data_IF_032671186328
#
_entry.id   IF_032671186328
#
_cell.length_a   1.000
_cell.length_b   1.000
_cell.length_c   1.000
_cell.angle_alpha   90.00
_cell.angle_beta   90.00
_cell.angle_gamma   90.00
#
_symmetry.space_group_name_H-M   'P 1'
#
loop_
_entity.id
_entity.type
_entity.pdbx_description
1 polymer ?
#
# COMPACT_ATOMS: atom_id res chain seq x y z
N UNK A 1 -13.04 9.78 -9.79
CA UNK A 1 -12.11 9.01 -8.92
C UNK A 1 -11.74 9.80 -7.35
N UNK A 2 -11.91 9.23 -6.37
CA UNK A 2 -12.00 9.83 -5.50
C UNK A 2 -10.57 9.82 -5.21
N UNK A 3 -9.70 11.25 -4.99
CA UNK A 3 -8.73 11.81 -4.77
C UNK A 3 -7.54 10.82 -4.08
N UNK A 4 -6.36 10.29 -4.37
CA UNK A 4 -5.92 9.55 -3.72
C UNK A 4 -4.84 10.49 -3.13
N UNK A 5 -4.88 10.13 -1.46
CA UNK A 5 -3.70 10.99 -0.96
C UNK A 5 -2.68 11.18 -0.63
N UNK A 6 -2.48 9.57 -0.03
CA UNK A 6 -1.15 9.09 -0.05
C UNK A 6 -1.09 7.26 -0.25
N UNK A 7 0.14 7.13 -0.87
CA UNK A 7 -0.18 5.47 -0.54
C UNK A 7 1.45 4.79 -0.15
N UNK A 8 0.95 3.77 0.73
CA UNK A 8 1.81 3.19 1.32
C UNK A 8 1.68 1.25 1.10
N UNK A 9 3.04 1.38 -0.21
CA UNK A 9 2.97 0.36 -0.60
C UNK A 9 3.31 -0.71 0.04
N UNK A 10 3.49 -2.22 -0.29
CA UNK A 10 3.94 -3.47 0.02
C UNK A 10 4.20 -4.35 1.90
N UNK A 11 2.92 -3.74 2.36
CA UNK A 11 3.28 -4.07 4.17
C UNK A 11 2.51 -5.36 4.39
N UNK A 12 3.41 -6.23 4.36
CA UNK A 12 2.96 -7.65 4.86
C UNK A 12 2.51 -7.97 6.46
N UNK A 13 1.04 -9.02 6.09
CA UNK A 13 0.36 -8.98 7.04
C UNK A 13 0.06 -10.50 7.33
N UNK A 14 -0.19 -10.92 8.90
CA UNK A 14 -0.28 -12.38 8.88
C UNK A 14 0.67 -12.88 9.74
N UNK A 15 0.53 -14.57 10.33
CA UNK A 15 1.64 -14.98 10.35
C UNK A 15 2.56 -15.43 9.50
N UNK A 16 3.54 -14.95 9.31
CA UNK A 16 5.09 -14.96 8.61
C UNK A 16 5.06 -14.14 7.37
N UNK A 17 3.97 -13.27 7.25
CA UNK A 17 4.01 -12.07 6.21
C UNK A 17 3.06 -12.50 4.72
N UNK A 18 2.35 -13.83 4.83
CA UNK A 18 1.89 -14.68 3.94
C UNK A 18 0.94 -13.44 2.79
N UNK A 19 0.19 -12.53 3.53
CA UNK A 19 -0.42 -11.50 2.51
C UNK A 19 0.04 -9.92 2.24
N UNK A 20 0.07 -9.61 1.36
CA UNK A 20 0.65 -7.69 0.78
C UNK A 20 0.07 -7.29 0.87
N UNK A 21 -0.43 -5.99 1.27
CA UNK A 21 -0.78 -4.89 1.20
C UNK A 21 -0.61 -3.30 0.99
N UNK A 22 -1.35 -2.97 0.18
CA UNK A 22 -1.33 -1.70 -0.06
C UNK A 22 -2.10 -1.05 0.85
N UNK A 23 -1.77 0.33 1.75
CA UNK A 23 -2.62 1.22 2.08
C UNK A 23 -2.74 2.13 0.90
N UNK A 24 -3.88 2.16 0.51
CA UNK A 24 -4.56 3.93 -0.32
C UNK A 24 -5.60 4.26 0.73
N UNK A 25 -4.67 5.45 1.31
CA UNK A 25 -5.59 7.36 1.57
C UNK A 25 -6.39 7.99 0.39
N UNK A 26 -7.85 8.03 0.70
CA UNK A 26 -8.74 8.94 0.24
C UNK A 26 -9.19 9.76 1.10
N UNK A 27 -9.94 10.83 0.49
CA UNK A 27 -10.47 11.82 1.58
C UNK A 27 -11.69 11.22 2.66
N UNK A 28 -12.51 9.95 2.14
CA UNK A 28 -13.22 9.27 3.39
C UNK A 28 -12.90 8.16 3.86
N UNK A 29 -11.52 7.86 3.74
CA UNK A 29 -11.06 6.62 4.49
C UNK A 29 -10.05 5.94 4.40
N UNK A 30 -9.56 4.92 4.48
CA UNK A 30 -8.42 3.90 3.71
C UNK A 30 -8.98 3.08 2.99
N UNK A 31 -8.36 2.61 1.65
CA UNK A 31 -8.27 1.28 0.78
C UNK A 31 -7.28 0.45 1.27
N UNK A 32 -7.64 -1.06 1.98
CA UNK A 32 -6.44 -1.76 1.99
C UNK A 32 -6.31 -2.93 0.63
N UNK A 33 -5.29 -2.72 -0.42
CA UNK A 33 -5.54 -3.61 -1.05
C UNK A 33 -4.66 -4.89 -1.00
N UNK A 34 -5.20 -6.27 -1.40
CA UNK A 34 -4.42 -7.49 -0.92
C UNK A 34 -3.68 -7.20 -2.38
N UNK A 35 -2.12 -7.64 -2.28
CA UNK A 35 -1.37 -7.68 -3.51
C UNK A 35 -1.36 -9.37 -3.59
N UNK A 36 -2.45 -9.77 -4.83
CA UNK A 36 -1.98 -11.41 -4.99
C UNK A 36 -0.60 -11.40 -6.01
N UNK A 37 -0.65 -12.52 -6.45
CA UNK A 37 0.54 -13.23 -7.44
C UNK A 37 -0.06 -12.75 -8.77
N UNK A 38 -1.74 -12.91 -9.05
CA UNK A 38 -2.57 -12.45 -10.39
C UNK A 38 -2.09 -11.40 -10.53
N UNK A 39 -2.50 -10.20 -9.62
CA UNK A 39 -2.22 -9.04 -10.04
C UNK A 39 -0.88 -8.91 -10.46
N UNK A 40 -0.01 -9.09 -9.57
CA UNK A 40 1.73 -8.90 -10.32
C UNK A 40 1.60 -9.33 -11.44
N UNK A 41 1.51 -10.18 -11.99
CA UNK A 41 1.24 -11.13 -12.99
C UNK A 41 0.79 -10.18 -13.98
N UNK A 42 -0.54 -9.83 -13.79
CA UNK A 42 -1.16 -8.76 -14.74
C UNK A 42 -0.74 -7.54 -15.13
N UNK A 43 0.10 -6.74 -14.44
CA UNK A 43 0.87 -5.59 -13.55
C UNK A 43 2.10 -5.92 -14.71
N UNK A 44 3.02 -6.93 -14.80
CA UNK A 44 3.90 -7.52 -15.81
C UNK A 44 3.95 -7.77 -17.01
N UNK A 45 2.57 -8.34 -17.40
CA UNK A 45 2.22 -9.09 -18.59
C UNK A 45 1.76 -6.93 -19.07
N UNK A 46 0.78 -6.59 -18.41
CA UNK A 46 0.56 -4.75 -19.07
C UNK A 46 2.00 -4.00 -19.48
N UNK A 47 2.99 -4.42 -18.77
CA UNK A 47 3.77 -3.88 -18.92
C UNK A 47 5.27 -4.28 -20.12
N UNK A 48 4.72 -5.51 -20.56
CA UNK A 48 5.66 -5.99 -21.73
C UNK A 48 4.84 -6.04 -22.71
N UNK A 49 3.26 -5.61 -22.31
CA UNK A 49 2.85 -5.12 -23.99
C UNK A 49 2.75 -3.74 -24.30
N UNK A 50 2.61 -2.97 -23.55
CA UNK A 50 3.38 -1.76 -23.74
C UNK A 50 4.65 -1.34 -23.80
N UNK A 51 5.72 -2.46 -23.38
CA UNK A 51 6.51 -2.08 -24.39
C UNK A 51 7.06 -2.63 -26.07
N UNK A 52 5.87 -3.34 -26.14
CA UNK A 52 5.49 -3.68 -27.93
C UNK A 52 5.04 -2.27 -28.18
N UNK A 53 3.98 -1.85 -27.63
CA UNK A 53 3.54 -0.53 -28.20
C UNK A 53 4.51 0.73 -28.06
N UNK A 54 4.94 1.02 -28.57
CA UNK A 54 5.79 2.09 -28.54
C UNK A 54 5.25 3.90 -28.61
N UNK A 55 4.83 3.67 -26.74
CA UNK A 55 4.75 4.94 -26.59
C UNK A 55 5.36 5.26 -24.86
N UNK A 56 6.42 5.97 -25.54
CA UNK A 56 7.79 6.24 -24.78
C UNK A 56 7.44 6.77 -23.48
N UNK A 57 6.15 7.83 -23.14
CA UNK A 57 5.95 8.23 -22.15
C UNK A 57 5.37 7.37 -21.10
N UNK A 58 4.47 5.96 -21.40
CA UNK A 58 3.78 4.79 -21.19
C UNK A 58 4.69 3.91 -20.66
N UNK A 59 5.84 3.94 -21.33
CA UNK A 59 7.03 2.77 -20.36
C UNK A 59 7.60 3.68 -19.71
N UNK A 60 8.19 5.13 -19.69
CA UNK A 60 8.52 5.71 -18.68
C UNK A 60 7.72 5.05 -17.36
N UNK A 61 6.58 5.83 -17.65
CA UNK A 61 5.22 5.70 -16.31
C UNK A 61 5.42 4.43 -15.19
N UNK A 62 5.15 3.46 -16.44
CA UNK A 62 5.62 2.15 -15.98
C UNK A 62 6.49 1.28 -15.54
N UNK A 63 7.92 2.05 -16.19
CA UNK A 63 9.43 1.39 -15.70
C UNK A 63 9.52 2.65 -14.51
N UNK A 64 9.33 3.40 -14.18
CA UNK A 64 8.87 4.05 -12.87
C UNK A 64 8.66 3.71 -11.47
N UNK A 65 7.06 3.16 -11.78
CA UNK A 65 6.20 2.26 -10.98
C UNK A 65 6.91 0.91 -10.65
N UNK A 66 7.69 0.25 -11.73
CA UNK A 66 8.16 -1.04 -11.99
C UNK A 66 9.41 -1.21 -10.47
N UNK A 67 9.94 -0.17 -11.05
CA UNK A 67 11.56 0.07 -10.33
C UNK A 67 11.80 0.83 -9.17
N UNK A 68 10.22 1.31 -8.39
CA UNK A 68 9.68 1.69 -7.08
C UNK A 68 9.65 0.80 -6.17
N UNK A 69 8.87 -0.41 -6.86
CA UNK A 69 7.85 -1.18 -6.23
C UNK A 69 6.40 -0.76 -5.89
N UNK A 70 6.22 0.30 -6.28
CA UNK A 70 5.25 1.12 -6.41
C UNK A 70 4.32 0.65 -7.37
N UNK A 71 4.13 -0.34 -7.84
CA UNK A 71 2.72 -1.17 -9.17
C UNK A 71 1.86 -1.11 -9.70
N UNK A 72 1.44 0.24 -8.30
CA UNK A 72 -0.04 0.41 -8.74
C UNK A 72 -0.99 1.69 -8.49
N UNK A 73 -0.04 2.39 -8.15
CA UNK A 73 -0.73 4.17 -8.43
C UNK A 73 -1.50 4.43 -9.79
N UNK A 74 -1.06 3.78 -10.90
CA UNK A 74 -1.32 4.16 -12.00
C UNK A 74 -3.15 3.60 -11.66
N UNK A 75 -2.59 1.81 -11.34
CA UNK A 75 -3.80 1.16 -11.29
C UNK A 75 -4.97 1.93 -10.06
N UNK A 76 -4.41 2.61 -9.03
CA UNK A 76 -5.61 2.91 -8.52
C UNK A 76 -5.96 4.45 -9.20
N UNK A 77 -5.66 5.23 -10.18
CA UNK A 77 -5.87 6.48 -10.94
C UNK A 77 -6.54 5.76 -11.93
N UNK A 78 -7.38 4.41 -12.74
CA UNK A 78 -8.29 4.27 -13.56
C UNK A 78 -9.53 3.64 -12.79
N UNK A 79 -9.20 2.64 -11.49
CA UNK A 79 -10.89 2.06 -11.04
C UNK A 79 -11.50 3.03 -10.07
N UNK A 80 -12.93 2.91 -10.35
CA UNK A 80 -13.27 3.33 -8.70
C UNK A 80 -13.10 2.36 -7.47
N UNK A 81 -13.36 3.15 -6.58
CA UNK A 81 -13.25 2.22 -4.97
C UNK A 81 -13.96 1.18 -5.35
N UNK A 82 -15.03 0.95 -5.50
CA UNK A 82 -15.82 -0.16 -6.01
C UNK A 82 -15.61 -0.98 -6.38
N UNK A 83 -14.72 -0.94 -7.83
CA UNK A 83 -14.14 -1.92 -8.50
C UNK A 83 -13.15 -2.74 -8.04
N UNK A 84 -12.11 -1.79 -7.07
CA UNK A 84 -10.87 -1.52 -6.21
C UNK A 84 -11.54 -2.94 -4.88
N UNK A 85 -12.59 -2.55 -4.42
CA UNK A 85 -13.06 -3.33 -3.03
C UNK A 85 -13.54 -4.99 -3.57
N UNK A 86 -14.17 -4.96 -4.65
CA UNK A 86 -14.85 -6.31 -5.28
C UNK A 86 -13.80 -6.88 -6.22
N UNK A 87 -12.56 -6.41 -6.53
CA UNK A 87 -11.55 -7.23 -7.08
C UNK A 87 -10.44 -8.23 -6.48
N UNK A 88 -10.64 -8.02 -4.90
CA UNK A 88 -10.38 -9.32 -4.78
C UNK A 88 -10.62 -9.19 -3.12
N UNK A 89 -11.29 -10.22 -2.39
CA UNK A 89 -12.09 -10.62 -1.72
C UNK A 89 -11.57 -10.09 -0.05
N UNK A 90 -9.49 -9.76 -0.46
CA UNK A 90 -9.13 -9.60 0.64
C UNK A 90 -8.93 -7.89 1.03
N UNK A 91 -9.58 -7.21 -0.22
CA UNK A 91 -9.53 -5.88 0.07
C UNK A 91 -10.32 -5.45 0.43
N UNK A 92 -10.54 -4.57 1.37
CA UNK A 92 -11.00 -3.62 2.52
C UNK A 92 -11.13 -2.44 2.37
N UNK A 93 -12.40 -1.37 2.93
CA UNK A 93 -12.68 -0.24 2.40
C UNK A 93 -12.57 -0.11 4.38
N UNK A 94 -12.04 0.57 4.46
CA UNK A 94 -12.02 1.55 5.88
C UNK A 94 -12.60 2.61 6.20
N UNK A 95 -13.86 3.50 6.55
CA UNK A 95 -14.50 4.32 6.49
C UNK A 95 -13.59 5.60 7.66
N UNK A 96 -13.14 6.56 7.63
CA UNK A 96 -12.62 7.46 8.35
C UNK A 96 -13.53 7.40 9.64
N UNK A 97 -14.95 7.44 9.82
CA UNK A 97 -15.76 7.70 10.94
C UNK A 97 -15.44 6.58 11.76
N UNK A 98 -14.85 5.19 11.32
CA UNK A 98 -14.24 4.09 12.04
C UNK A 98 -13.27 4.12 12.60
N UNK A 99 -12.15 4.55 11.58
CA UNK A 99 -10.72 4.84 12.19
C UNK A 99 -10.72 5.29 13.95
N UNK A 100 -10.25 4.33 14.14
CA UNK A 100 -9.99 4.95 15.90
C UNK A 100 -8.63 5.09 16.17
N UNK A 101 -7.56 4.60 15.66
CA UNK A 101 -5.94 4.68 15.54
C UNK A 101 -4.87 4.31 14.56
N UNK A 102 -4.17 5.00 14.45
CA UNK A 102 -3.37 4.42 13.27
C UNK A 102 -1.84 4.63 14.03
N UNK A 103 -1.00 3.20 14.56
CA UNK A 103 0.39 3.68 15.42
C UNK A 103 1.35 3.23 14.20
N UNK A 104 2.14 4.06 14.32
CA UNK A 104 3.74 3.40 13.21
C UNK A 104 4.71 3.49 14.22
N UNK A 105 5.99 2.30 13.98
CA UNK A 105 6.65 2.43 14.44
C UNK A 105 7.72 1.97 14.11
N UNK A 106 9.28 2.22 14.00
CA UNK A 106 10.55 1.75 13.42
C UNK A 106 10.39 0.66 14.15
N UNK A 107 10.94 -0.69 13.95
CA UNK A 107 11.55 -1.88 14.04
C UNK A 107 13.04 -2.31 13.92
N UNK A 108 13.72 -1.66 14.64
CA UNK A 108 15.30 -2.56 14.79
C UNK A 108 15.49 -4.01 15.35
N UNK A 109 15.96 -4.90 14.34
CA UNK A 109 16.25 -6.24 14.94
C UNK A 109 17.94 -6.05 15.49
N UNK A 110 18.11 -6.00 16.94
CA UNK A 110 19.20 -6.43 17.40
C UNK A 110 19.36 -7.50 17.82
N UNK A 111 19.30 -8.65 16.70
CA UNK A 111 20.13 -10.21 17.19
C UNK A 111 21.48 -9.90 16.11
N UNK A 112 22.31 -10.07 16.97
CA UNK A 112 23.51 -10.12 16.48
C UNK A 112 23.40 -11.59 15.41
N UNK A 113 24.41 -10.95 14.13
CA UNK A 113 25.05 -11.62 13.21
C UNK A 113 24.25 -11.53 11.31
N UNK A 114 23.17 -11.00 11.39
CA UNK A 114 22.43 -11.28 10.02
C UNK A 114 22.31 -9.62 9.78
N UNK A 115 22.04 -8.95 8.63
CA UNK A 115 22.24 -7.85 7.82
C UNK A 115 21.35 -7.45 8.70
N UNK A 116 20.55 -6.15 9.46
CA UNK A 116 19.80 -4.84 9.70
C UNK A 116 18.87 -5.02 8.72
N UNK A 117 17.64 -5.63 9.20
CA UNK A 117 16.86 -5.04 8.29
C UNK A 117 15.52 -4.23 8.98
N UNK A 118 15.79 -2.61 9.00
CA UNK A 118 15.12 -1.97 9.42
C UNK A 118 14.12 -1.87 8.83
N UNK A 119 12.80 -2.29 9.70
CA UNK A 119 11.09 -1.91 9.05
C UNK A 119 10.58 -1.27 9.52
N UNK A 120 9.44 -0.63 9.16
CA UNK A 120 8.52 0.18 9.47
C UNK A 120 7.19 -0.49 10.05
N UNK A 121 6.29 -0.23 11.43
CA UNK A 121 5.24 -0.90 11.08
C UNK A 121 4.32 -0.29 11.66
N UNK A 122 3.11 -0.46 10.74
CA UNK A 122 1.90 0.07 11.01
C UNK A 122 0.59 -0.53 11.36
N UNK A 123 -0.04 0.25 12.61
CA UNK A 123 -0.63 -0.59 12.76
C UNK A 123 -2.02 0.12 12.87
N UNK A 124 -3.30 -0.21 11.78
CA UNK A 124 -4.86 0.54 11.86
C UNK A 124 -5.34 -0.35 12.78
N UNK A 125 -6.25 0.51 13.71
CA UNK A 125 -7.38 -0.24 14.27
C UNK A 125 -8.79 0.81 13.99
N UNK A 126 -10.03 0.07 13.79
CA UNK A 126 -10.91 0.53 13.13
C UNK A 126 -12.43 0.02 13.93
N UNK A 127 -13.55 0.51 14.07
CA UNK A 127 -14.48 -0.12 14.55
C UNK A 127 -14.41 -1.52 14.57
N UNK A 128 -14.73 -2.69 13.53
CA UNK A 128 -14.82 -3.69 13.29
C UNK A 128 -13.31 -4.47 13.30
N UNK A 129 -12.47 -4.29 13.72
CA UNK A 129 -11.14 -5.24 13.49
C UNK A 129 -9.81 -4.16 13.76
N UNK A 130 -8.77 -4.43 13.48
CA UNK A 130 -7.60 -3.91 13.81
C UNK A 130 -6.43 -5.01 12.41
N UNK A 131 -5.66 -4.09 11.90
CA UNK A 131 -4.59 -4.86 11.24
C UNK A 131 -3.05 -4.01 11.53
N UNK A 132 -2.06 -4.65 11.25
CA UNK A 132 -0.54 -4.29 11.01
C UNK A 132 0.31 -4.86 10.27
N UNK A 133 0.65 -4.33 9.49
CA UNK A 133 1.28 -4.01 8.20
C UNK A 133 2.79 -3.72 8.54
N UNK A 134 3.90 -4.61 8.74
CA UNK A 134 5.30 -4.29 8.37
C UNK A 134 5.83 -4.56 6.93
N UNK A 135 6.64 -2.75 6.95
CA UNK A 135 7.45 -2.84 5.63
C UNK A 135 8.40 -3.11 5.75
N UNK A 136 9.24 -3.52 4.81
CA UNK A 136 10.55 -3.52 4.35
C UNK A 136 11.59 -2.57 4.09
N UNK A 137 11.02 -1.87 3.42
CA UNK A 137 11.20 0.00 3.17
C UNK A 137 10.99 0.66 4.44
N UNK A 138 11.82 1.40 4.67
CA UNK A 138 11.92 2.31 6.03
C UNK A 138 11.10 3.59 5.51
N UNK A 139 9.91 3.35 5.87
CA UNK A 139 9.19 4.88 5.89
C UNK A 139 9.34 6.13 7.02
N UNK A 140 9.50 7.23 6.63
CA UNK A 140 9.50 8.37 7.28
C UNK A 140 8.19 8.66 8.42
N UNK A 141 9.13 8.02 9.66
CA UNK A 141 8.04 7.92 11.01
C UNK A 141 7.06 9.12 11.15
N UNK A 142 8.02 10.05 11.41
CA UNK A 142 7.62 11.57 11.78
C UNK A 142 6.57 12.14 10.31
N UNK A 143 7.06 11.87 9.23
CA UNK A 143 6.18 12.60 8.35
C UNK A 143 4.57 11.61 8.11
N UNK A 144 5.03 10.13 8.37
CA UNK A 144 4.01 9.08 7.97
C UNK A 144 2.85 9.49 8.86
N UNK A 145 3.43 9.75 10.37
CA UNK A 145 2.59 9.68 12.17
C UNK A 145 1.53 11.68 11.85
N UNK A 146 2.58 12.43 10.61
CA UNK A 146 2.01 13.96 10.39
C UNK A 146 0.62 13.61 9.71
N UNK A 147 1.29 12.87 8.58
CA UNK A 147 -0.12 12.94 7.24
C UNK A 147 -1.15 12.43 7.91
N UNK A 148 -1.19 11.18 9.04
CA UNK A 148 -2.44 10.78 9.25
C UNK A 148 -3.08 11.53 10.14
N UNK A 149 -2.67 12.57 10.92
CA UNK A 149 -2.77 13.26 12.30
C UNK A 149 -3.46 14.28 11.40
N UNK A 150 -2.66 15.10 10.12
CA UNK A 150 -3.39 16.11 9.40
C UNK A 150 -4.74 15.41 8.74
N UNK A 151 -4.64 14.33 7.73
CA UNK A 151 -5.64 14.06 7.29
C UNK A 151 -6.77 13.66 7.85
N UNK A 152 -6.85 12.90 8.92
CA UNK A 152 -7.57 11.62 9.33
C UNK A 152 -7.90 12.56 11.25
N UNK A 153 -7.29 13.54 11.68
CA UNK A 153 -7.43 13.69 13.21
C UNK A 153 -6.61 12.44 14.02
N UNK A 154 -6.08 11.36 14.17
CA UNK A 154 -5.80 10.54 14.81
C UNK A 154 -4.53 10.27 15.03
#
# INVERSE_FOLDING_TARGET
MDNILEIFPGGASGFFGNKIFDIVAISDGLLLVQITKTLVNEAVNKAREASKESNEGFLKKMASVMSSGSTLLERYGEKSKEEIINETPGNLFIPKASLKKVKISRKTDSSQGSAFSDSTEIKIVWTEGKIKLTFSKILNVKETKRFFKDTFGI
#
